data_IF_714388259921
#
_entry.id   IF_714388259921
#
_cell.length_a   1.000
_cell.length_b   1.000
_cell.length_c   1.000
_cell.angle_alpha   90.00
_cell.angle_beta   90.00
_cell.angle_gamma   90.00
#
_symmetry.space_group_name_H-M   'P 1'
#
loop_
_entity.id
_entity.type
_entity.pdbx_description
1 polymer ?
#
# COMPACT_ATOMS: atom_id res chain seq x y z
N UNK A 1 3.39 -10.41 -2.70
CA UNK A 1 3.75 -11.11 -4.15
C UNK A 1 4.91 -9.66 -4.28
N UNK A 2 5.58 -10.27 -5.04
CA UNK A 2 6.85 -8.97 -5.57
C UNK A 2 6.23 -8.17 -6.71
N UNK A 3 6.21 -6.99 -6.64
CA UNK A 3 6.17 -5.63 -7.63
C UNK A 3 6.03 -6.44 -9.36
N UNK A 4 6.90 -7.37 -9.31
CA UNK A 4 7.02 -8.05 -11.31
C UNK A 4 6.18 -8.77 -11.31
N UNK A 5 6.10 -9.53 -10.54
CA UNK A 5 4.79 -10.65 -10.43
C UNK A 5 3.53 -10.39 -10.41
N UNK A 6 3.19 -9.03 -9.67
CA UNK A 6 2.04 -8.09 -9.64
C UNK A 6 2.26 -7.52 -11.25
N UNK A 7 3.03 -6.93 -11.82
CA UNK A 7 3.25 -6.22 -12.94
C UNK A 7 2.56 -7.13 -13.88
N UNK A 8 3.44 -8.55 -14.44
CA UNK A 8 2.94 -9.32 -15.10
C UNK A 8 1.57 -9.89 -14.99
N UNK A 9 0.83 -10.18 -13.90
CA UNK A 9 -0.54 -10.57 -14.21
C UNK A 9 -1.16 -9.46 -14.11
N UNK A 10 -0.96 -8.03 -14.56
CA UNK A 10 -2.13 -7.06 -14.60
C UNK A 10 -1.96 -6.13 -16.38
N UNK A 11 -0.54 -6.31 -16.07
CA UNK A 11 0.00 -5.96 -17.68
C UNK A 11 -1.38 -5.92 -18.77
N UNK A 12 -1.57 -6.41 -19.17
CA UNK A 12 -3.00 -6.72 -20.02
C UNK A 12 -4.36 -6.29 -19.79
N UNK A 13 -4.72 -5.55 -18.58
CA UNK A 13 -5.42 -5.08 -18.37
C UNK A 13 -5.74 -3.64 -17.60
N UNK A 14 -4.86 -2.64 -18.23
CA UNK A 14 -4.93 -1.41 -17.38
C UNK A 14 -6.11 -1.12 -16.68
N UNK A 15 -7.79 -1.51 -17.48
CA UNK A 15 -8.95 -1.01 -16.87
C UNK A 15 -9.14 -1.79 -16.03
N UNK A 16 -8.49 -2.66 -15.78
CA UNK A 16 -9.02 -3.38 -14.05
C UNK A 16 -8.04 -3.34 -13.27
N UNK A 17 -6.83 -2.25 -12.87
CA UNK A 17 -5.80 -2.09 -12.09
C UNK A 17 -6.43 -1.72 -10.80
N UNK A 18 -6.37 -2.95 -10.29
CA UNK A 18 -6.67 -2.78 -8.35
C UNK A 18 -5.80 -1.92 -7.48
N UNK A 19 -6.78 -1.15 -6.85
CA UNK A 19 -5.45 -0.40 -5.82
C UNK A 19 -4.92 -1.61 -4.84
N UNK A 20 -3.90 -1.46 -4.64
CA UNK A 20 -2.84 -2.02 -3.55
C UNK A 20 -2.16 -1.35 -2.12
N UNK A 21 -1.49 -1.84 -1.29
CA UNK A 21 -0.85 -1.85 -0.29
C UNK A 21 0.67 -2.21 -0.18
N UNK A 22 1.19 -1.78 -0.16
CA UNK A 22 2.85 -1.74 -0.27
C UNK A 22 3.46 -1.99 1.45
N UNK A 23 4.16 -3.33 1.40
CA UNK A 23 4.45 -3.75 2.73
C UNK A 23 5.41 -3.20 3.06
N UNK A 24 6.43 -3.33 4.67
CA UNK A 24 7.60 -2.84 4.83
C UNK A 24 8.51 -3.65 4.28
N UNK A 25 8.00 -4.83 3.92
CA UNK A 25 9.39 -5.31 3.30
C UNK A 25 9.22 -5.12 1.66
N UNK A 26 8.35 -4.30 1.29
CA UNK A 26 8.70 -4.27 -0.51
C UNK A 26 6.97 -5.56 -0.92
N UNK A 27 6.46 -6.24 -0.35
CA UNK A 27 5.40 -6.87 -0.95
C UNK A 27 4.14 -6.18 -1.24
N UNK A 28 3.49 -6.58 -2.39
CA UNK A 28 2.18 -5.89 -3.08
C UNK A 28 1.27 -6.76 -2.50
N UNK A 29 0.29 -6.04 -1.53
CA UNK A 29 -0.89 -7.02 -1.53
C UNK A 29 -2.01 -6.07 -2.66
N UNK A 30 -2.91 -7.17 -3.21
CA UNK A 30 -3.86 -6.59 -3.84
C UNK A 30 -4.98 -5.73 -2.59
N UNK A 31 -5.57 -4.73 -3.21
CA UNK A 31 -6.88 -4.66 -2.36
C UNK A 31 -8.19 -4.72 -3.01
N UNK A 32 -8.79 -5.63 -3.43
CA UNK A 32 -9.87 -6.28 -4.12
C UNK A 32 -11.03 -5.51 -3.45
N UNK A 33 -11.29 -5.58 -2.45
CA UNK A 33 -12.35 -5.18 -1.55
C UNK A 33 -12.36 -3.78 -0.96
N UNK A 34 -10.98 -3.00 -1.22
CA UNK A 34 -10.67 -1.47 -0.87
C UNK A 34 -9.61 -1.43 0.44
N UNK A 35 -8.65 -0.57 0.26
CA UNK A 35 -7.59 -0.44 0.85
C UNK A 35 -7.77 -0.81 2.31
N UNK A 36 -8.65 -0.46 3.46
CA UNK A 36 -8.98 -0.39 4.51
C UNK A 36 -9.33 -1.64 4.75
N UNK A 37 -9.39 -2.78 3.75
CA UNK A 37 -10.28 -4.27 3.86
C UNK A 37 -9.04 -4.68 3.93
N UNK A 38 -8.23 -4.79 3.47
CA UNK A 38 -6.51 -4.89 3.06
C UNK A 38 -5.86 -4.75 4.24
N UNK A 39 -5.60 -4.00 4.56
CA UNK A 39 -5.18 -2.91 6.02
C UNK A 39 -5.48 -3.52 7.23
N UNK A 40 -7.00 -3.94 7.02
CA UNK A 40 -7.30 -4.14 8.57
C UNK A 40 -6.89 -6.16 8.33
N UNK A 41 -6.96 -6.82 7.28
CA UNK A 41 -6.21 -7.89 7.11
C UNK A 41 -4.92 -8.33 7.41
N UNK A 42 -4.20 -7.46 7.40
CA UNK A 42 -2.59 -6.97 7.57
C UNK A 42 -2.93 -7.01 8.61
N UNK A 43 -3.42 -5.84 9.42
CA UNK A 43 -3.42 -5.49 10.68
C UNK A 43 -3.65 -6.63 11.67
N UNK A 44 -4.73 -7.67 11.25
CA UNK A 44 -5.10 -8.70 12.53
C UNK A 44 -3.94 -9.97 11.98
N UNK A 45 -3.17 -9.98 10.94
CA UNK A 45 -2.46 -10.44 10.94
C UNK A 45 -0.79 -10.93 11.53
N UNK A 46 -0.79 -9.29 11.84
CA UNK A 46 0.44 -8.68 12.08
C UNK A 46 0.73 -8.17 13.30
N UNK A 47 -0.67 -8.09 13.83
CA UNK A 47 -0.23 -7.89 15.74
C UNK A 47 -1.74 -8.53 16.07
N UNK A 48 -1.94 -9.55 16.28
CA UNK A 48 -2.98 -10.76 16.49
C UNK A 48 -3.03 -9.99 18.01
N UNK A 49 -4.28 -10.16 18.06
CA UNK A 49 -4.87 -9.64 19.74
C UNK A 49 -4.71 -8.44 19.69
N UNK A 50 -4.68 -7.33 18.80
CA UNK A 50 -4.84 -5.94 19.38
C UNK A 50 -6.28 -5.60 18.41
N UNK A 51 -6.60 -4.66 19.13
CA UNK A 51 -8.38 -4.30 19.21
C UNK A 51 -7.90 -2.84 17.99
N UNK A 52 -8.64 -2.40 16.94
CA UNK A 52 -9.13 -0.96 16.68
C UNK A 52 -9.56 -0.19 16.88
N UNK A 53 -8.65 0.70 17.74
CA UNK A 53 -8.96 2.04 18.42
C UNK A 53 -10.63 3.02 18.17
N UNK A 54 -11.27 3.20 18.58
CA UNK A 54 -12.85 3.79 17.98
C UNK A 54 -12.71 5.10 17.78
N UNK A 55 -11.60 5.55 18.47
CA UNK A 55 -11.89 6.97 18.01
C UNK A 55 -10.97 7.60 17.63
N UNK A 56 -10.27 6.78 16.54
CA UNK A 56 -9.35 7.32 15.80
C UNK A 56 -9.79 6.67 14.03
N UNK A 57 -8.93 7.95 13.05
CA UNK A 57 -9.34 7.68 11.67
C UNK A 57 -8.61 6.67 11.42
N UNK A 58 -9.38 5.35 10.61
CA UNK A 58 -9.00 3.97 10.78
C UNK A 58 -7.82 3.53 9.68
N UNK A 59 -8.13 4.34 8.46
CA UNK A 59 -6.80 4.10 7.74
C UNK A 59 -5.89 4.75 7.92
N UNK A 60 -5.53 6.03 8.76
CA UNK A 60 -4.18 6.57 9.37
C UNK A 60 -3.28 5.81 10.13
N UNK A 61 -4.51 4.96 11.18
CA UNK A 61 -3.98 4.13 12.21
C UNK A 61 -3.51 2.82 11.57
N UNK A 62 -4.38 2.09 10.77
CA UNK A 62 -3.59 1.45 9.92
C UNK A 62 -2.28 1.15 9.17
N UNK A 63 -2.54 2.56 8.53
CA UNK A 63 -0.72 2.18 7.71
C UNK A 63 0.41 3.25 8.23
N UNK A 64 -0.35 3.39 9.61
CA UNK A 64 1.29 3.69 10.80
C UNK A 64 1.79 2.48 11.46
N UNK A 65 0.64 1.68 11.94
CA UNK A 65 0.85 0.55 12.47
C UNK A 65 1.21 -0.80 11.80
N UNK A 66 1.01 -1.02 10.62
CA UNK A 66 1.15 -2.23 9.30
C UNK A 66 2.79 -1.60 8.82
N UNK A 67 3.19 0.02 8.85
CA UNK A 67 4.13 0.67 8.22
C UNK A 67 4.07 0.09 6.82
N UNK A 68 2.75 0.81 6.02
CA UNK A 68 2.55 -0.04 4.56
C UNK A 68 2.60 1.35 3.91
N UNK A 69 2.18 1.74 2.11
CA UNK A 69 2.14 2.26 1.52
C UNK A 69 1.07 1.98 0.83
N UNK A 70 -0.06 2.76 1.11
CA UNK A 70 -1.37 2.89 0.39
C UNK A 70 -1.26 3.29 -1.07
N UNK A 71 -1.32 2.22 -2.31
CA UNK A 71 -1.29 2.49 -3.68
C UNK A 71 -2.35 2.66 -4.17
N UNK A 72 -2.34 3.96 -4.81
CA UNK A 72 -3.62 4.24 -6.39
C UNK A 72 -2.95 4.78 -7.38
N UNK A 73 -3.89 4.71 -8.41
CA UNK A 73 -3.05 5.02 -9.39
C UNK A 73 -2.40 6.25 -9.70
N UNK A 74 -3.06 7.59 -8.83
CA UNK A 74 -2.25 8.71 -8.82
C UNK A 74 -1.21 9.28 -7.37
N UNK A 75 -1.87 8.22 -6.38
CA UNK A 75 -1.31 8.87 -4.82
C UNK A 75 -1.42 7.59 -4.37
N UNK A 76 -0.16 7.71 -3.49
CA UNK A 76 0.54 6.96 -2.61
C UNK A 76 0.62 7.35 -1.43
N UNK A 77 0.32 6.79 -0.28
CA UNK A 77 0.08 7.49 1.28
C UNK A 77 1.06 6.62 2.15
N UNK A 78 1.97 7.41 2.77
CA UNK A 78 2.42 6.98 3.77
C UNK A 78 2.37 7.52 5.33
N UNK A 79 3.39 6.90 6.25
CA UNK A 79 3.50 7.93 7.28
C UNK A 79 4.76 7.78 7.92
N UNK A 80 5.83 7.12 7.52
CA UNK A 80 7.28 6.58 8.04
C UNK A 80 8.03 6.88 6.75
N UNK A 81 9.75 7.30 7.15
CA UNK A 81 10.15 6.90 5.74
C UNK A 81 10.22 5.80 5.17
N UNK A 82 9.98 5.57 3.48
CA UNK A 82 9.67 4.48 3.11
C UNK A 82 11.22 3.65 2.76
N UNK A 83 11.13 2.84 3.10
CA UNK A 83 11.74 1.35 3.23
C UNK A 83 12.80 1.55 1.39
N UNK A 84 13.69 0.61 1.68
CA UNK A 84 14.33 0.34 0.18
C UNK A 84 13.63 0.12 -0.42
N UNK A 85 13.14 -1.13 0.21
CA UNK A 85 11.81 -2.22 -0.54
C UNK A 85 11.01 -1.52 -1.12
N UNK A 86 10.31 -0.86 -0.41
CA UNK A 86 8.87 0.19 -0.78
C UNK A 86 9.43 0.75 -1.86
N UNK A 87 10.67 2.01 -1.52
CA UNK A 87 10.78 2.59 -2.95
C UNK A 87 10.97 1.69 -4.31
N UNK A 88 11.92 0.41 -4.28
CA UNK A 88 11.97 -0.36 -5.16
C UNK A 88 10.31 -0.68 -5.91
N UNK A 89 9.42 -1.45 -5.03
CA UNK A 89 8.29 -1.55 -5.30
C UNK A 89 7.63 -0.43 -6.41
N UNK A 90 7.18 0.63 -5.76
CA UNK A 90 7.09 2.10 -6.09
C UNK A 90 7.82 1.97 -7.59
N UNK A 91 9.18 2.08 -7.99
CA UNK A 91 9.64 2.19 -9.43
C UNK A 91 9.13 1.10 -10.01
N UNK A 92 8.66 0.07 -9.56
CA UNK A 92 8.73 -1.02 -10.59
C UNK A 92 7.57 -0.77 -11.40
N UNK A 93 6.39 -0.34 -9.81
CA UNK A 93 5.21 -0.39 -10.28
C UNK A 93 4.94 1.22 -11.62
N UNK A 94 5.43 2.34 -11.00
CA UNK A 94 5.70 3.17 -12.14
C UNK A 94 6.27 2.71 -13.90
N UNK A 95 7.28 2.21 -13.31
CA UNK A 95 8.28 1.89 -14.62
C UNK A 95 7.35 0.76 -15.89
N UNK A 96 6.31 0.39 -15.08
CA UNK A 96 6.15 -0.47 -15.54
C UNK A 96 4.20 0.57 -16.04
N UNK A 97 4.14 1.55 -15.59
CA UNK A 97 3.34 2.56 -16.57
C UNK A 97 1.79 2.18 -15.63
N UNK A 98 1.91 1.59 -14.36
CA UNK A 98 0.69 1.30 -13.70
C UNK A 98 0.34 2.15 -12.60
N UNK A 99 1.34 3.12 -12.11
CA UNK A 99 0.96 4.06 -11.32
C UNK A 99 1.77 5.41 -11.43
N UNK A 100 1.40 6.87 -11.07
CA UNK A 100 1.99 7.78 -11.30
C UNK A 100 2.53 8.02 -9.99
N UNK A 101 3.87 8.01 -9.89
CA UNK A 101 4.70 8.31 -8.08
C UNK A 101 3.80 9.95 -7.86
N UNK A 102 2.71 10.00 -7.15
CA UNK A 102 2.72 11.45 -6.20
C UNK A 102 2.99 10.93 -4.32
N UNK A 103 3.85 11.05 -3.66
CA UNK A 103 3.96 10.75 -2.53
C UNK A 103 3.39 11.63 -1.43
N UNK A 104 2.45 11.13 -0.29
CA UNK A 104 2.02 12.10 0.62
C UNK A 104 1.98 11.25 1.80
N UNK A 105 2.74 11.93 2.80
CA UNK A 105 3.06 11.49 3.89
C UNK A 105 1.89 12.00 4.65
N UNK A 106 1.50 11.27 5.41
CA UNK A 106 -0.29 11.41 6.44
C UNK A 106 0.14 12.58 7.69
N UNK A 107 1.30 12.90 7.85
CA UNK A 107 1.83 13.87 8.75
C UNK A 107 2.50 15.20 8.26
N UNK A 108 1.88 15.30 7.15
CA UNK A 108 1.83 16.65 5.99
C UNK A 108 3.45 16.90 5.98
N UNK A 109 4.79 16.09 6.20
CA UNK A 109 5.67 16.58 6.08
C UNK A 109 6.24 16.59 4.32
N UNK A 110 5.95 17.35 3.39
CA UNK A 110 6.49 17.26 2.91
C UNK A 110 8.19 17.94 2.48
#
# INVERSE_FOLDING_TARGET
MKAQEFTETYKTQFSEYCPCIITAAGDVIECADGHTKALEELFHTECPGEELPQDVMPMQYLIVRTKTVVVDYENQVYSEALTGEQKEALRVLADAGMITIHLGDIHGKY
#
